data_IF_008891560406
#
_entry.id   IF_008891560406
#
_cell.length_a   1.000
_cell.length_b   1.000
_cell.length_c   1.000
_cell.angle_alpha   90.00
_cell.angle_beta   90.00
_cell.angle_gamma   90.00
#
_symmetry.space_group_name_H-M   'P 1'
#
loop_
_entity.id
_entity.type
_entity.pdbx_description
1 polymer ?
#
# COMPACT_ATOMS: atom_id res chain seq x y z
N UNK A 1 -7.45 11.40 20.99
CA UNK A 1 -6.29 10.50 21.64
C UNK A 1 -6.65 10.08 22.70
N UNK A 2 -7.25 11.13 23.64
CA UNK A 2 -7.56 10.98 25.14
C UNK A 2 -8.47 9.83 25.41
N UNK A 3 -9.35 9.51 24.55
CA UNK A 3 -10.36 8.41 24.86
C UNK A 3 -9.85 7.25 24.71
N UNK A 4 -9.48 7.20 23.62
CA UNK A 4 -8.44 5.95 23.33
C UNK A 4 -7.44 5.33 24.41
N UNK A 5 -7.04 6.16 25.59
CA UNK A 5 -6.20 6.12 26.38
C UNK A 5 -6.88 5.15 27.54
N UNK A 6 -8.05 6.36 27.71
CA UNK A 6 -9.04 6.28 28.85
C UNK A 6 -10.14 5.10 28.53
N UNK A 7 -10.28 4.83 27.89
CA UNK A 7 -11.21 3.94 27.41
C UNK A 7 -10.50 2.51 27.27
N UNK A 8 -9.01 2.41 27.02
CA UNK A 8 -8.62 0.93 26.41
C UNK A 8 -9.25 0.73 24.85
N UNK A 9 -9.27 1.06 24.12
CA UNK A 9 -10.13 0.63 22.69
C UNK A 9 -9.09 0.80 21.93
N UNK A 10 -9.27 -0.03 21.18
CA UNK A 10 -8.72 -0.48 19.75
C UNK A 10 -9.35 0.59 18.70
N UNK A 11 -8.70 1.44 17.76
CA UNK A 11 -9.44 2.77 16.84
C UNK A 11 -8.95 1.66 15.35
N UNK A 12 -9.99 1.91 14.23
CA UNK A 12 -9.10 1.58 13.59
C UNK A 12 -10.07 2.88 12.47
N UNK A 13 -9.12 3.45 11.41
CA UNK A 13 -8.75 4.12 10.84
C UNK A 13 -8.92 4.06 9.22
N UNK A 14 -10.34 4.37 8.63
CA UNK A 14 -10.61 3.90 7.18
C UNK A 14 -10.08 5.41 6.22
N UNK A 15 -8.88 5.54 5.52
CA UNK A 15 -9.04 6.76 4.96
C UNK A 15 -7.68 6.72 3.54
N UNK A 16 -8.25 7.50 2.78
CA UNK A 16 -6.96 7.38 1.44
C UNK A 16 -5.72 8.71 1.51
N UNK A 17 -5.57 9.02 2.45
CA UNK A 17 -4.92 10.01 3.10
C UNK A 17 -3.68 9.38 3.48
N UNK A 18 -2.30 9.28 2.51
CA UNK A 18 -1.17 8.60 4.10
C UNK A 18 -0.52 9.89 4.56
N UNK A 19 -0.38 10.64 4.02
CA UNK A 19 0.27 11.96 4.64
C UNK A 19 -0.21 12.26 6.06
N UNK A 20 -1.19 11.39 6.33
CA UNK A 20 -1.80 11.90 7.94
C UNK A 20 -1.91 11.06 9.09
N UNK A 21 -1.38 9.84 8.36
CA UNK A 21 -1.52 8.51 8.83
C UNK A 21 -0.49 8.07 9.97
N UNK A 22 0.81 8.59 9.29
CA UNK A 22 2.06 8.36 10.16
C UNK A 22 1.58 8.52 11.20
N UNK A 23 1.44 9.58 11.73
CA UNK A 23 1.44 10.13 12.84
C UNK A 23 0.55 9.85 13.80
N UNK A 24 -0.77 8.58 13.35
CA UNK A 24 -2.22 8.50 14.33
C UNK A 24 -2.13 6.86 14.48
N UNK A 25 -0.95 5.71 13.75
CA UNK A 25 -1.57 4.60 13.90
C UNK A 25 0.12 4.14 14.36
N UNK A 26 -0.24 2.99 14.54
CA UNK A 26 0.95 2.07 14.56
C UNK A 26 1.17 1.00 13.74
N UNK A 27 0.31 0.63 13.11
CA UNK A 27 -0.01 -0.21 12.21
C UNK A 27 -0.89 -0.05 10.92
N UNK A 28 -0.36 -0.50 9.58
CA UNK A 28 -1.17 0.32 8.22
C UNK A 28 -1.36 -1.04 8.11
N UNK A 29 -2.50 -1.10 6.94
CA UNK A 29 -3.13 -2.15 5.89
C UNK A 29 -3.21 -1.33 4.66
N UNK A 30 -2.56 -1.75 3.50
CA UNK A 30 -2.86 -0.97 2.52
C UNK A 30 -3.91 -1.52 1.33
N UNK A 31 -4.80 -1.38 1.44
CA UNK A 31 -6.16 -2.45 0.14
C UNK A 31 -5.62 -1.76 -1.20
N UNK A 32 -5.83 -2.71 -2.18
CA UNK A 32 -6.36 -2.49 -3.75
C UNK A 32 -7.26 -3.49 -3.80
N UNK A 33 -8.36 -2.96 -4.82
CA UNK A 33 -9.22 -3.71 -5.49
C UNK A 33 -9.94 -4.34 -4.50
N UNK A 34 -10.13 -4.57 -3.21
CA UNK A 34 -11.15 -5.44 -2.14
C UNK A 34 -9.84 -6.18 -1.06
N UNK A 35 -8.52 -6.38 -1.75
CA UNK A 35 -7.44 -7.29 -1.06
C UNK A 35 -6.58 -6.26 -0.46
N UNK A 36 -6.60 -6.63 1.06
CA UNK A 36 -5.20 -6.10 1.34
C UNK A 36 -3.76 -6.46 0.95
N UNK A 37 -2.83 -5.56 -0.01
CA UNK A 37 -2.15 -5.89 -0.39
C UNK A 37 -0.36 -5.75 0.15
N UNK A 38 -0.44 -4.84 1.31
CA UNK A 38 0.70 -4.59 1.80
C UNK A 38 0.33 -4.72 3.33
N UNK A 39 0.70 -4.94 4.39
CA UNK A 39 0.72 -4.81 5.80
C UNK A 39 1.94 -4.47 6.36
N UNK A 40 1.76 -3.76 7.38
CA UNK A 40 2.89 -3.81 8.65
C UNK A 40 3.46 -2.86 9.60
N UNK A 41 4.19 -2.22 9.92
CA UNK A 41 4.18 -1.10 11.07
C UNK A 41 4.53 0.14 10.06
N UNK A 42 4.13 1.32 10.81
CA UNK A 42 4.29 2.26 10.24
C UNK A 42 5.48 2.91 9.26
N UNK A 43 6.67 2.47 10.49
CA UNK A 43 8.08 2.66 9.42
C UNK A 43 8.06 1.30 8.48
N UNK A 44 7.80 0.26 8.73
CA UNK A 44 7.53 -1.02 7.40
C UNK A 44 7.31 -0.08 6.04
N UNK A 45 5.68 0.53 6.46
CA UNK A 45 5.38 0.98 5.40
C UNK A 45 6.02 2.23 4.62
N UNK A 46 6.33 3.21 5.44
CA UNK A 46 7.14 4.09 4.31
C UNK A 46 8.38 4.39 4.64
N UNK A 47 9.37 3.41 5.15
CA UNK A 47 10.87 3.12 4.63
C UNK A 47 11.34 1.75 3.79
N UNK A 48 10.50 1.11 3.79
CA UNK A 48 10.20 -0.37 3.50
C UNK A 48 9.58 -0.81 2.36
N UNK A 49 8.86 0.63 2.14
CA UNK A 49 7.78 -0.04 1.06
C UNK A 49 7.85 -0.95 0.33
N UNK A 50 7.30 -2.48 -0.03
CA UNK A 50 7.52 -3.34 -0.82
C UNK A 50 6.41 -3.46 -2.08
N UNK A 51 4.97 -3.21 -1.73
CA UNK A 51 4.40 -3.31 -2.91
C UNK A 51 4.55 -2.29 -3.76
N UNK A 52 4.28 -1.90 -5.27
CA UNK A 52 4.07 -0.92 -5.88
C UNK A 52 3.25 -0.45 -6.06
N UNK A 53 2.10 -0.94 -5.85
CA UNK A 53 1.16 0.47 -5.65
C UNK A 53 1.54 1.62 -3.96
N UNK A 54 1.43 0.70 -3.16
CA UNK A 54 1.84 1.55 -1.98
C UNK A 54 2.96 2.63 -2.00
N UNK A 55 4.35 2.06 -3.68
CA UNK A 55 5.48 3.05 -3.75
C UNK A 55 5.26 4.22 -4.57
N UNK A 56 3.69 3.88 -5.52
CA UNK A 56 3.23 4.90 -5.87
C UNK A 56 2.28 5.92 -5.11
N UNK A 57 1.74 5.28 -4.10
CA UNK A 57 1.02 5.95 -3.33
C UNK A 57 2.09 6.97 -2.47
N UNK A 58 2.72 6.42 -2.11
CA UNK A 58 3.60 7.12 -0.89
C UNK A 58 4.52 8.04 -2.23
N UNK A 59 5.14 7.91 -3.19
CA UNK A 59 5.62 9.08 -4.47
C UNK A 59 4.60 10.28 -4.96
N UNK A 60 3.61 9.95 -4.53
CA UNK A 60 2.03 10.88 -4.51
C UNK A 60 2.20 11.97 -3.27
N UNK A 61 2.61 11.46 -2.21
CA UNK A 61 2.70 12.58 -1.64
C UNK A 61 3.65 14.18 -2.08
N UNK A 62 3.12 14.81 -1.61
CA UNK A 62 3.73 16.47 -1.55
C UNK A 62 4.93 16.42 -0.37
N UNK A 63 6.35 16.04 -0.75
CA UNK A 63 7.62 16.60 -0.25
C UNK A 63 7.77 17.86 -0.09
N UNK A 64 7.93 17.95 1.90
CA UNK A 64 8.14 19.81 2.33
C UNK A 64 9.29 19.98 1.88
N UNK A 65 10.11 19.30 1.29
CA UNK A 65 11.34 19.38 0.61
C UNK A 65 11.39 20.19 -1.37
N UNK A 66 10.25 19.74 -2.14
CA UNK A 66 10.38 19.50 -3.10
C UNK A 66 10.02 20.86 -3.31
N UNK A 67 10.75 21.55 -4.46
CA UNK A 67 10.15 22.95 -5.24
C UNK A 67 9.24 23.27 -5.91
N UNK A 68 8.25 23.89 -5.42
CA UNK A 68 6.97 24.61 -5.86
C UNK A 68 7.12 24.42 -7.33
N UNK A 69 5.85 23.46 -7.92
CA UNK A 69 5.70 23.11 -9.37
C UNK A 69 6.41 21.74 -9.66
N UNK A 70 6.60 20.70 -8.55
CA UNK A 70 7.50 19.62 -8.76
C UNK A 70 6.03 18.56 -9.43
N UNK A 71 6.18 18.13 -10.68
CA UNK A 71 5.10 17.47 -10.83
C UNK A 71 5.04 16.17 -9.81
N UNK A 72 3.97 15.55 -9.14
CA UNK A 72 3.55 14.59 -8.13
C UNK A 72 2.99 13.23 -9.40
N UNK A 73 4.39 12.09 -8.86
CA UNK A 73 4.04 11.14 -9.67
C UNK A 73 3.08 10.12 -9.46
N UNK A 74 1.77 10.67 -10.25
CA UNK A 74 0.57 9.62 -10.24
C UNK A 74 0.31 8.50 -10.86
N UNK A 75 -0.04 7.58 -10.50
CA UNK A 75 -0.34 5.63 -10.86
C UNK A 75 -0.95 5.74 -11.82
N UNK A 76 -0.88 5.83 -13.20
CA UNK A 76 -1.41 6.23 -14.02
C UNK A 76 -2.35 4.93 -14.51
N UNK A 77 -3.61 4.94 -15.04
CA UNK A 77 -4.13 3.63 -15.75
C UNK A 77 -5.84 4.02 -14.40
N UNK A 78 -6.68 3.33 -14.90
CA UNK A 78 -8.04 3.09 -14.21
C UNK A 78 -7.91 1.44 -13.38
N UNK A 79 -8.14 1.65 -11.82
CA UNK A 79 -9.10 0.30 -11.23
C UNK A 79 -9.44 -0.30 -12.20
N UNK A 80 -9.39 -1.61 -11.57
CA UNK A 80 -10.11 -2.73 -12.27
C UNK A 80 -11.43 -2.53 -11.67
N UNK A 81 -12.94 -3.26 -12.59
CA UNK A 81 -13.89 -3.30 -12.60
C UNK A 81 -13.94 -4.10 -11.41
N UNK A 82 -14.50 -3.85 -9.97
CA UNK A 82 -15.09 -5.03 -8.37
C UNK A 82 -15.78 -5.98 -9.17
N UNK A 83 -16.51 -5.83 -9.87
CA UNK A 83 -17.90 -6.87 -9.93
C UNK A 83 -16.81 -8.20 -10.81
N UNK A 84 -15.79 -7.31 -12.08
CA UNK A 84 -15.30 -8.28 -13.16
C UNK A 84 -13.81 -7.93 -12.23
N UNK A 85 -12.87 -8.78 -10.93
CA UNK A 85 -11.78 -8.74 -10.88
C UNK A 85 -10.80 -9.83 -12.02
N UNK A 86 -9.86 -9.76 -11.85
CA UNK A 86 -8.66 -10.43 -12.65
C UNK A 86 -8.45 -11.60 -11.81
N UNK A 87 -8.12 -13.02 -12.22
CA UNK A 87 -7.47 -13.73 -12.08
C UNK A 87 -6.04 -13.96 -11.07
N UNK A 88 -5.56 -13.06 -11.63
CA UNK A 88 -4.10 -12.47 -11.14
C UNK A 88 -4.21 -11.49 -9.79
N UNK A 89 -2.90 -10.64 -10.03
CA UNK A 89 -2.88 -9.57 -9.34
C UNK A 89 -3.31 -8.40 -9.78
N UNK A 90 -4.14 -7.90 -8.98
CA UNK A 90 -5.90 -7.02 -9.41
C UNK A 90 -4.59 -5.77 -10.14
N UNK A 91 -3.78 -5.21 -9.64
CA UNK A 91 -2.48 -3.86 -9.54
C UNK A 91 -2.08 -4.40 -11.14
N UNK A 92 -2.09 -5.53 -11.45
CA UNK A 92 -1.28 -5.92 -12.80
C UNK A 92 -1.47 -4.89 -14.05
N UNK A 93 -2.35 -4.44 -14.17
CA UNK A 93 -2.37 -3.46 -15.23
C UNK A 93 -2.01 -1.85 -15.26
N UNK A 94 -1.84 -1.68 -14.09
CA UNK A 94 -1.40 -0.47 -13.98
C UNK A 94 0.74 -0.43 -13.21
N UNK A 95 0.47 -2.05 -13.06
CA UNK A 95 2.40 -1.83 -12.29
C UNK A 95 3.24 -1.92 -13.56
N UNK A 96 3.81 -0.73 -13.49
CA UNK A 96 5.31 -0.72 -13.97
C UNK A 96 6.70 -1.71 -13.88
N UNK A 97 6.25 -2.80 -12.89
CA UNK A 97 7.40 -4.27 -12.82
C UNK A 97 6.81 -5.51 -13.07
N UNK A 98 5.63 -5.00 -13.92
CA UNK A 98 4.65 -6.37 -14.48
C UNK A 98 5.02 -7.57 -14.44
N UNK A 99 5.25 -8.64 -14.49
CA UNK A 99 5.57 -9.85 -15.28
C UNK A 99 4.08 -10.67 -16.22
N UNK A 100 4.55 -11.72 -17.20
CA UNK A 100 3.09 -12.48 -17.38
C UNK A 100 2.45 -13.22 -16.36
N UNK A 101 3.34 -13.75 -15.53
CA UNK A 101 2.75 -14.82 -14.23
C UNK A 101 1.90 -14.24 -13.44
N UNK A 102 2.49 -12.77 -13.85
CA UNK A 102 1.30 -11.96 -12.68
C UNK A 102 -0.05 -11.81 -13.06
N UNK A 103 -0.38 -12.09 -13.80
CA UNK A 103 -1.56 -12.21 -14.74
C UNK A 103 -2.32 -13.14 -14.26
N UNK A 104 -1.81 -14.42 -14.16
CA UNK A 104 -1.82 -16.11 -14.13
C UNK A 104 -2.85 -16.22 -12.84
N UNK A 105 -2.33 -15.87 -11.60
CA UNK A 105 -1.86 -16.03 -10.40
C UNK A 105 -2.02 -15.32 -9.30
N UNK A 106 -2.64 -15.05 -8.50
CA UNK A 106 -3.00 -13.73 -7.25
C UNK A 106 -2.18 -14.25 -6.50
N UNK A 107 -0.92 -13.25 -6.02
CA UNK A 107 -0.19 -13.15 -4.64
C UNK A 107 -0.97 -13.19 -3.66
N UNK A 108 -0.52 -14.30 -2.78
CA UNK A 108 -0.86 -14.48 -1.83
C UNK A 108 0.19 -13.59 -0.34
N UNK A 109 -1.05 -12.87 0.76
CA UNK A 109 0.37 -11.84 1.26
C UNK A 109 0.82 -12.67 2.05
N UNK A 110 1.84 -13.09 1.50
CA UNK A 110 3.27 -13.43 2.13
C UNK A 110 3.93 -12.25 3.72
N UNK A 111 4.11 -13.25 4.68
CA UNK A 111 5.44 -12.49 5.60
C UNK A 111 6.76 -12.16 5.45
N UNK A 112 6.89 -11.23 5.90
CA UNK A 112 8.64 -10.57 5.27
C UNK A 112 9.59 -10.43 6.52
N UNK A 113 8.55 -10.37 7.47
CA UNK A 113 9.71 -10.33 8.27
C UNK A 113 9.00 -10.80 9.80
N UNK A 114 9.49 -10.88 10.73
CA UNK A 114 9.27 -11.38 12.28
C UNK A 114 7.85 -9.84 13.29
N UNK A 115 7.88 -9.06 12.78
CA UNK A 115 7.59 -7.65 13.00
C UNK A 115 5.92 -7.50 12.35
N UNK A 116 5.75 -8.35 10.90
CA UNK A 116 4.24 -8.79 10.81
C UNK A 116 4.44 -8.34 9.50
N UNK A 117 5.54 -7.56 8.67
CA UNK A 117 5.55 -6.65 7.44
C UNK A 117 5.16 -7.72 6.18
N UNK A 118 4.26 -7.41 5.90
CA UNK A 118 3.70 -8.78 4.67
C UNK A 118 3.10 -8.01 3.53
N UNK A 119 3.43 -8.63 2.32
CA UNK A 119 3.42 -8.08 0.66
C UNK A 119 2.64 -9.27 0.49
N UNK A 120 1.87 -9.05 -0.97
CA UNK A 120 0.96 -9.91 -1.86
C UNK A 120 1.99 -9.11 -3.33
N UNK A 121 2.91 -9.34 -3.37
CA UNK A 121 3.71 -9.36 -4.61
C UNK A 121 4.53 -10.48 -5.11
N UNK A 122 4.83 -10.83 -5.97
CA UNK A 122 5.57 -11.94 -6.96
C UNK A 122 6.64 -11.19 -6.52
N UNK A 123 6.63 -10.01 -6.75
CA UNK A 123 8.30 -9.64 -7.27
C UNK A 123 8.90 -8.63 -6.31
N UNK A 124 8.44 -8.80 -5.13
CA UNK A 124 9.00 -7.86 -3.72
C UNK A 124 9.98 -7.68 -3.38
N UNK A 125 10.74 -8.79 -4.14
CA UNK A 125 12.43 -9.15 -3.17
C UNK A 125 13.25 -8.51 -4.90
N UNK A 126 12.55 -8.18 -5.67
CA UNK A 126 13.49 -7.90 -6.92
C UNK A 126 13.33 -6.28 -7.30
N UNK A 127 12.56 -5.49 -6.40
CA UNK A 127 12.13 -3.92 -6.71
C UNK A 127 11.71 -3.03 -5.89
#
# INVERSE_FOLDING_TARGET
MNLQKEMGMSVMWITHDLGIVAEMVHKINVMYAGFIIEQGLVDDIYDETLHPYTKGLLGSLPSIDEAPGTKLISIPGLPPDLITLPSGCPFYARCTYRRDYCREERPELESVNANGHAVACWRWREI
#
